data_IF_463173901346
#
_entry.id   IF_463173901346
#
_cell.length_a   1.000
_cell.length_b   1.000
_cell.length_c   1.000
_cell.angle_alpha   90.00
_cell.angle_beta   90.00
_cell.angle_gamma   90.00
#
_symmetry.space_group_name_H-M   'P 1'
#
loop_
_entity.id
_entity.type
_entity.pdbx_description
1 polymer ?
#
# COMPACT_ATOMS: atom_id res chain seq x y z
N UNK A 1 -14.64 32.60 11.49
CA UNK A 1 -14.21 30.92 11.98
C UNK A 1 -13.51 30.47 10.44
N UNK A 2 -12.12 30.58 10.31
CA UNK A 2 -11.34 29.77 9.30
C UNK A 2 -11.78 28.31 8.96
N UNK A 3 -12.36 27.96 7.75
CA UNK A 3 -12.65 26.80 6.97
C UNK A 3 -11.16 26.19 7.00
N UNK A 4 -11.53 24.73 7.91
CA UNK A 4 -10.17 23.88 7.46
C UNK A 4 -10.02 23.49 6.39
N UNK A 5 -8.64 23.92 6.12
CA UNK A 5 -8.24 23.20 4.61
C UNK A 5 -7.51 21.96 4.28
N UNK A 6 -7.35 21.01 3.58
CA UNK A 6 -6.70 20.10 3.57
C UNK A 6 -5.47 19.92 3.51
N UNK A 7 -4.59 19.26 4.40
CA UNK A 7 -2.94 19.26 4.33
C UNK A 7 -2.94 18.05 3.90
N UNK A 8 -1.89 18.15 3.08
CA UNK A 8 -1.19 17.18 1.90
C UNK A 8 0.14 16.42 2.55
N UNK A 9 0.51 15.34 3.09
CA UNK A 9 1.32 14.99 3.96
C UNK A 9 2.15 14.42 2.91
N UNK A 10 3.71 14.64 3.31
CA UNK A 10 5.30 14.44 2.32
C UNK A 10 5.52 12.98 3.05
N UNK A 11 6.59 12.24 1.97
CA UNK A 11 7.50 11.09 2.90
C UNK A 11 8.01 11.30 4.13
N UNK A 12 8.48 12.57 3.99
CA UNK A 12 9.55 13.40 5.08
C UNK A 12 8.40 13.00 6.51
N UNK A 13 7.10 14.05 6.51
CA UNK A 13 6.10 14.18 7.11
C UNK A 13 5.85 12.98 7.75
N UNK A 14 5.49 11.95 6.98
CA UNK A 14 5.26 10.91 7.30
C UNK A 14 6.23 9.95 8.11
N UNK A 15 7.24 9.72 7.76
CA UNK A 15 8.79 9.28 7.87
C UNK A 15 8.88 9.68 9.70
N UNK A 16 9.11 11.17 9.61
CA UNK A 16 8.94 11.79 11.25
C UNK A 16 7.89 11.47 12.33
N UNK A 17 6.62 10.86 12.26
CA UNK A 17 5.38 10.05 12.59
C UNK A 17 5.79 8.89 13.20
N UNK A 18 6.64 8.13 12.04
CA UNK A 18 6.96 6.69 12.84
C UNK A 18 8.53 6.95 13.33
N UNK A 19 9.39 8.02 13.44
CA UNK A 19 10.54 8.15 13.99
C UNK A 19 10.00 8.63 15.72
N UNK A 20 8.97 9.04 15.53
CA UNK A 20 8.76 10.10 16.84
C UNK A 20 7.50 9.15 17.73
N UNK A 21 7.30 7.82 17.36
CA UNK A 21 6.70 7.35 17.73
C UNK A 21 5.24 7.31 17.90
N UNK A 22 4.33 8.74 16.97
CA UNK A 22 3.11 8.88 16.80
C UNK A 22 2.24 7.72 15.87
N UNK A 23 2.86 7.17 15.15
CA UNK A 23 2.54 6.05 14.33
C UNK A 23 3.56 4.84 14.67
N UNK A 24 3.31 3.12 14.29
CA UNK A 24 3.55 2.29 14.48
C UNK A 24 4.09 2.02 13.29
N UNK A 25 5.56 1.41 13.14
CA UNK A 25 5.81 1.22 11.30
C UNK A 25 4.78 -0.51 11.17
N UNK A 26 4.37 -1.11 12.14
CA UNK A 26 3.48 -2.12 11.55
C UNK A 26 2.01 -1.77 11.65
N UNK A 27 1.71 -0.41 12.17
CA UNK A 27 0.12 0.19 11.82
C UNK A 27 -0.12 0.20 10.60
N UNK A 28 -1.48 0.11 10.03
CA UNK A 28 -2.25 -0.06 9.08
C UNK A 28 -2.23 0.96 8.54
N UNK A 29 -1.45 2.33 8.50
CA UNK A 29 -1.37 3.31 7.59
C UNK A 29 -0.55 3.48 6.49
N UNK A 30 -1.13 4.25 5.44
CA UNK A 30 -0.10 4.05 4.19
C UNK A 30 -0.57 5.88 3.75
N UNK A 31 0.94 5.79 3.53
CA UNK A 31 0.90 7.42 2.33
C UNK A 31 0.67 7.50 1.03
N UNK A 32 -0.83 7.68 0.64
CA UNK A 32 -1.15 7.75 -0.80
C UNK A 32 -1.41 9.35 -1.13
N UNK A 33 -0.82 9.46 -2.07
CA UNK A 33 -1.39 10.84 -3.08
C UNK A 33 -1.59 12.13 -1.76
N UNK A 34 0.06 11.92 -0.83
CA UNK A 34 -0.53 12.92 0.26
C UNK A 34 -1.42 12.70 1.36
N UNK A 35 -2.80 11.47 1.22
CA UNK A 35 -3.33 11.41 2.67
C UNK A 35 -2.69 10.02 3.11
N UNK A 36 -2.99 10.25 4.56
CA UNK A 36 -2.79 8.68 5.23
C UNK A 36 -4.07 8.25 5.73
N UNK A 37 -3.59 6.94 4.46
CA UNK A 37 -4.67 6.01 4.44
C UNK A 37 -5.12 4.84 5.29
N UNK A 38 -5.78 3.99 5.70
CA UNK A 38 -6.11 2.82 6.17
C UNK A 38 -5.28 2.25 5.36
N UNK A 39 -4.53 0.81 5.48
CA UNK A 39 -4.47 -0.31 4.57
C UNK A 39 -5.34 -1.26 4.42
N UNK A 40 -5.77 -1.28 3.70
CA UNK A 40 -7.06 -2.43 3.35
C UNK A 40 -6.95 -3.65 3.68
N UNK A 41 -7.76 -4.77 4.72
CA UNK A 41 -7.60 -6.02 4.86
C UNK A 41 -7.39 -6.58 3.91
N UNK A 42 -5.74 -7.32 4.23
CA UNK A 42 -5.57 -8.45 2.27
C UNK A 42 -6.08 -9.84 3.05
N UNK A 43 -8.05 -9.96 2.94
CA UNK A 43 -8.41 -11.26 3.44
C UNK A 43 -8.10 -12.40 2.34
N UNK A 44 -8.97 -13.54 2.41
CA UNK A 44 -8.61 -14.79 1.52
C UNK A 44 -9.07 -14.11 0.07
N UNK A 45 -10.17 -13.58 0.40
CA UNK A 45 -10.45 -13.17 -1.59
C UNK A 45 -9.94 -12.32 -2.34
N UNK A 46 -8.58 -11.44 -1.71
CA UNK A 46 -7.32 -10.62 -2.03
C UNK A 46 -6.77 -11.92 -2.10
N UNK A 47 -6.25 -12.30 -1.77
CA UNK A 47 -5.09 -13.25 -1.92
C UNK A 47 -5.15 -14.12 -3.33
N UNK A 48 -7.01 -14.98 -3.94
CA UNK A 48 -7.38 -15.19 -4.43
C UNK A 48 -7.11 -14.46 -5.34
N UNK A 49 -7.68 -12.72 -5.72
CA UNK A 49 -7.89 -12.61 -6.69
C UNK A 49 -6.21 -12.00 -7.48
N UNK A 50 -4.54 -11.89 -6.50
CA UNK A 50 -3.96 -11.70 -7.29
C UNK A 50 -3.07 -13.11 -7.53
N UNK A 51 -3.82 -14.17 -6.99
CA UNK A 51 -2.75 -15.34 -7.59
C UNK A 51 -3.87 -15.55 -9.08
N UNK A 52 -4.73 -15.50 -9.46
CA UNK A 52 -5.50 -15.48 -10.54
C UNK A 52 -5.32 -14.33 -11.67
N UNK A 53 -4.50 -13.33 -11.28
CA UNK A 53 -4.00 -12.19 -12.28
C UNK A 53 -2.58 -12.38 -12.73
N UNK A 54 -1.63 -13.18 -11.39
CA UNK A 54 -0.36 -13.35 -11.32
C UNK A 54 -0.19 -14.29 -12.46
N UNK A 55 -1.45 -15.31 -12.23
CA UNK A 55 -1.31 -16.75 -13.61
C UNK A 55 -1.48 -16.18 -14.91
N UNK A 56 -2.34 -15.18 -15.47
CA UNK A 56 -2.74 -14.66 -16.30
C UNK A 56 -1.56 -13.73 -17.02
N UNK A 57 -1.10 -12.64 -16.04
CA UNK A 57 0.12 -12.40 -16.53
C UNK A 57 0.95 -13.07 -17.06
N UNK A 58 1.32 -14.28 -16.43
CA UNK A 58 2.51 -14.59 -16.74
C UNK A 58 2.75 -15.57 -18.20
N UNK A 59 1.26 -16.11 -18.13
CA UNK A 59 0.43 -16.86 -19.54
C UNK A 59 0.68 -15.65 -20.49
N UNK A 60 0.60 -14.52 -20.55
CA UNK A 60 0.28 -13.07 -21.35
C UNK A 60 1.72 -12.87 -21.95
N UNK A 61 2.87 -13.02 -20.57
CA UNK A 61 4.21 -12.41 -21.46
C UNK A 61 5.29 -14.17 -21.86
N UNK A 62 4.72 -14.97 -21.20
CA UNK A 62 5.52 -16.19 -22.06
C UNK A 62 6.49 -16.04 -21.39
N UNK A 63 7.97 -17.06 -22.07
CA UNK A 63 9.18 -17.92 -21.28
C UNK A 63 9.69 -16.11 -20.98
N UNK A 64 10.85 -16.17 -20.34
CA UNK A 64 12.19 -15.07 -20.24
C UNK A 64 11.73 -13.97 -19.18
N UNK A 65 10.22 -13.96 -18.29
CA UNK A 65 9.45 -12.93 -18.01
C UNK A 65 9.29 -13.72 -16.19
N UNK A 66 9.24 -12.93 -15.14
CA UNK A 66 8.98 -13.14 -14.20
C UNK A 66 8.30 -11.98 -13.63
N UNK A 67 6.81 -12.69 -12.74
CA UNK A 67 5.91 -11.60 -12.68
C UNK A 67 6.13 -11.60 -11.04
N UNK A 68 6.87 -10.66 -10.56
CA UNK A 68 6.73 -10.60 -9.21
C UNK A 68 5.73 -10.40 -8.64
N UNK A 69 5.04 -10.61 -7.80
CA UNK A 69 3.60 -10.30 -6.86
C UNK A 69 3.98 -9.91 -5.36
N UNK A 70 3.46 -8.87 -5.10
CA UNK A 70 3.57 -8.44 -4.00
C UNK A 70 2.19 -9.49 -3.14
N UNK A 71 3.34 -10.21 -2.03
CA UNK A 71 2.40 -10.93 -1.02
C UNK A 71 2.37 -10.16 0.22
N UNK A 72 1.69 -10.45 1.56
CA UNK A 72 1.65 -9.66 2.82
C UNK A 72 2.81 -11.03 3.14
N UNK A 73 3.91 -10.02 4.17
CA UNK A 73 5.17 -10.80 4.69
C UNK A 73 4.29 -11.68 5.52
#
# INVERSE_FOLDING_TARGET
AERPVLHRWTRHEYARLIDESFLDEDEPIELLDGLLLMKEPQTSPHRTAVLLVEKAVERAFGEGWFVQTQSPI
#
